data_IF_550116027354
#
_entry.id   IF_550116027354
#
_cell.length_a   1.000
_cell.length_b   1.000
_cell.length_c   1.000
_cell.angle_alpha   90.00
_cell.angle_beta   90.00
_cell.angle_gamma   90.00
#
_symmetry.space_group_name_H-M   'P 1'
#
loop_
_entity.id
_entity.type
_entity.pdbx_description
1 polymer ?
#
# COMPACT_ATOMS: atom_id res chain seq x y z
N UNK A 1 -55.21 24.78 36.58
CA UNK A 1 -55.44 25.99 36.57
C UNK A 1 -55.09 26.02 38.68
N UNK A 2 -53.60 27.29 38.64
CA UNK A 2 -53.03 26.96 39.72
C UNK A 2 -53.17 28.18 40.40
N UNK A 3 -53.85 28.50 41.89
CA UNK A 3 -53.59 29.62 42.60
C UNK A 3 -52.60 29.52 43.01
N UNK A 4 -52.11 30.70 42.79
CA UNK A 4 -50.68 31.18 44.34
C UNK A 4 -50.98 32.16 44.95
N UNK A 5 -50.71 32.11 46.22
CA UNK A 5 -50.40 33.23 47.03
C UNK A 5 -49.39 33.99 47.60
N UNK A 6 -49.42 35.54 46.76
CA UNK A 6 -47.42 36.11 46.93
C UNK A 6 -48.16 36.72 48.42
N UNK A 7 -46.89 36.72 49.22
CA UNK A 7 -47.03 37.73 50.38
C UNK A 7 -46.45 39.23 49.76
N UNK A 8 -47.07 39.87 50.14
CA UNK A 8 -46.69 41.86 49.09
C UNK A 8 -45.40 42.29 49.47
N UNK A 9 -44.63 42.54 48.59
CA UNK A 9 -43.56 43.21 49.09
C UNK A 9 -43.85 44.31 48.68
N UNK A 10 -43.31 45.46 49.83
CA UNK A 10 -43.02 46.80 50.13
C UNK A 10 -42.12 46.97 48.38
N UNK A 11 -43.14 48.19 47.42
CA UNK A 11 -42.43 48.84 46.38
C UNK A 11 -42.11 47.87 45.31
N UNK A 12 -43.24 47.24 45.55
CA UNK A 12 -43.25 46.15 44.24
C UNK A 12 -44.09 46.53 43.26
N UNK A 13 -43.56 46.91 41.67
CA UNK A 13 -44.02 47.63 40.84
C UNK A 13 -44.76 46.50 39.24
N UNK A 14 -44.10 45.52 39.84
CA UNK A 14 -44.78 44.47 38.74
C UNK A 14 -44.86 42.66 39.24
N UNK A 15 -45.44 42.14 38.86
CA UNK A 15 -45.53 40.36 39.05
C UNK A 15 -45.17 39.82 37.69
N UNK A 16 -44.17 39.03 37.32
CA UNK A 16 -44.26 38.10 36.98
C UNK A 16 -44.12 37.00 36.84
N UNK A 17 -44.88 36.18 35.68
CA UNK A 17 -44.92 34.64 35.59
C UNK A 17 -44.42 33.96 34.47
N UNK A 18 -43.26 32.79 35.36
CA UNK A 18 -42.95 32.28 34.00
C UNK A 18 -43.06 30.52 34.22
N UNK A 19 -43.55 29.95 33.56
CA UNK A 19 -44.06 28.39 33.12
C UNK A 19 -42.76 28.03 31.87
N UNK A 20 -42.39 26.58 31.74
CA UNK A 20 -41.69 26.45 30.85
C UNK A 20 -43.36 25.99 29.52
N UNK A 21 -42.36 26.51 28.03
CA UNK A 21 -43.45 25.99 27.18
C UNK A 21 -44.57 27.27 27.18
N UNK A 22 -44.30 28.42 28.24
CA UNK A 22 -44.75 29.65 27.49
C UNK A 22 -44.05 30.51 27.45
N UNK A 23 -44.35 32.32 27.00
CA UNK A 23 -44.03 33.65 27.45
C UNK A 23 -43.60 34.20 28.82
N UNK A 24 -42.75 34.37 29.08
CA UNK A 24 -42.67 35.15 30.68
C UNK A 24 -43.70 36.46 30.49
N UNK A 25 -44.86 36.44 31.30
CA UNK A 25 -45.49 37.27 31.08
C UNK A 25 -45.35 38.39 32.41
N UNK A 26 -45.02 39.51 32.62
CA UNK A 26 -45.25 40.88 33.43
C UNK A 26 -46.22 41.58 33.36
N UNK A 27 -47.21 41.39 34.72
CA UNK A 27 -48.40 42.74 34.84
C UNK A 27 -47.74 43.74 35.77
N UNK A 28 -47.87 45.37 35.64
CA UNK A 28 -47.83 46.17 36.70
C UNK A 28 -48.62 45.76 38.05
N UNK A 29 -48.30 45.67 39.24
CA UNK A 29 -48.88 45.93 40.33
C UNK A 29 -49.62 47.34 40.48
N UNK A 30 -51.10 46.90 40.68
CA UNK A 30 -52.24 48.28 40.89
C UNK A 30 -52.07 48.27 42.27
N UNK A 31 -52.48 50.00 42.70
CA UNK A 31 -53.21 50.22 43.84
C UNK A 31 -54.24 49.66 43.84
N UNK A 32 -54.63 48.54 45.49
CA UNK A 32 -55.93 48.37 45.53
C UNK A 32 -56.49 46.83 44.93
N UNK A 33 -55.71 46.46 44.44
CA UNK A 33 -56.06 45.40 43.42
C UNK A 33 -55.59 44.00 43.97
N UNK A 34 -56.04 43.09 44.57
CA UNK A 34 -55.84 41.64 45.49
C UNK A 34 -55.44 40.31 44.51
N UNK A 35 -56.19 40.90 43.68
CA UNK A 35 -56.60 39.27 42.28
C UNK A 35 -56.11 39.46 40.96
N UNK A 36 -55.08 38.64 40.68
CA UNK A 36 -54.75 39.17 39.39
C UNK A 36 -54.84 38.21 38.64
N UNK A 37 -55.98 37.85 37.40
CA UNK A 37 -56.24 36.36 36.46
C UNK A 37 -54.69 36.92 35.43
N UNK A 38 -53.99 35.91 34.95
CA UNK A 38 -53.23 35.67 33.72
C UNK A 38 -53.47 34.83 32.83
N UNK A 39 -53.32 34.91 31.82
CA UNK A 39 -53.35 33.52 30.60
C UNK A 39 -52.31 33.67 30.00
N UNK A 40 -51.02 32.83 29.90
CA UNK A 40 -50.05 32.54 29.51
C UNK A 40 -50.00 32.13 28.34
N UNK A 41 -49.30 33.26 27.42
CA UNK A 41 -48.92 32.68 25.82
C UNK A 41 -48.32 31.23 25.89
N UNK A 42 -48.54 30.50 25.16
CA UNK A 42 -47.75 29.44 24.12
C UNK A 42 -46.60 30.32 23.62
N UNK A 43 -45.67 29.63 23.61
CA UNK A 43 -44.05 29.72 23.18
C UNK A 43 -43.53 28.64 23.13
N UNK A 44 -43.06 27.79 21.31
CA UNK A 44 -42.61 26.88 20.92
C UNK A 44 -41.08 27.00 21.00
N UNK A 45 -39.98 26.31 22.20
CA UNK A 45 -38.70 25.95 22.24
C UNK A 45 -38.55 25.33 21.61
N UNK A 46 -37.51 26.04 20.12
CA UNK A 46 -36.72 24.62 19.39
C UNK A 46 -35.66 23.93 20.21
N UNK A 47 -35.83 22.76 20.20
CA UNK A 47 -34.40 21.65 20.55
C UNK A 47 -32.96 21.92 19.92
N UNK A 48 -32.28 22.24 20.44
CA UNK A 48 -31.04 22.12 19.79
C UNK A 48 -31.02 20.63 18.90
N UNK A 49 -30.12 20.53 17.96
CA UNK A 49 -30.17 19.34 17.59
C UNK A 49 -29.23 18.26 17.91
N UNK A 50 -29.45 17.07 18.38
CA UNK A 50 -28.79 16.07 19.29
C UNK A 50 -27.99 15.27 17.73
N UNK A 51 -26.53 15.12 17.55
CA UNK A 51 -25.80 14.87 16.76
C UNK A 51 -25.32 13.69 17.55
N UNK A 52 -26.33 12.38 16.65
CA UNK A 52 -25.69 10.69 17.10
C UNK A 52 -24.19 10.59 16.17
N UNK A 53 -23.44 10.44 17.43
CA UNK A 53 -22.23 9.89 16.72
C UNK A 53 -22.14 8.53 17.15
N UNK A 54 -21.95 7.82 16.03
CA UNK A 54 -21.50 6.27 16.28
C UNK A 54 -20.04 6.15 16.79
N UNK A 55 -19.71 4.67 18.17
CA UNK A 55 -18.73 4.91 18.52
C UNK A 55 -17.26 4.56 18.03
N UNK A 56 -16.00 5.56 17.60
CA UNK A 56 -15.09 5.44 16.90
C UNK A 56 -14.54 3.80 16.86
N UNK A 57 -14.94 2.91 17.94
CA UNK A 57 -14.33 2.03 17.82
C UNK A 57 -15.63 0.96 18.63
N UNK A 58 -15.89 -0.05 17.87
CA UNK A 58 -16.68 -1.18 18.75
C UNK A 58 -16.37 -2.84 18.61
N UNK A 59 -16.20 -3.16 19.73
CA UNK A 59 -15.86 -4.89 19.46
C UNK A 59 -16.97 -5.99 19.15
N UNK A 60 -16.50 -7.20 18.53
CA UNK A 60 -17.92 -7.78 18.11
C UNK A 60 -17.04 -9.34 18.50
N UNK A 61 -16.88 -10.12 19.43
CA UNK A 61 -16.03 -11.22 19.74
C UNK A 61 -14.55 -10.59 19.99
N UNK A 62 -13.91 -11.40 18.78
CA UNK A 62 -12.24 -11.12 18.60
C UNK A 62 -12.35 -10.55 17.40
N UNK A 63 -13.29 -9.74 17.36
CA UNK A 63 -13.24 -8.42 16.18
C UNK A 63 -12.95 -6.80 16.94
N UNK A 64 -12.18 -6.16 16.40
CA UNK A 64 -12.35 -4.86 16.81
C UNK A 64 -13.03 -4.07 15.73
N UNK A 65 -13.71 -3.24 15.30
CA UNK A 65 -14.58 -2.90 14.19
C UNK A 65 -14.23 -1.08 13.70
N UNK A 66 -13.55 -0.72 13.53
CA UNK A 66 -12.62 1.00 13.90
C UNK A 66 -13.57 1.71 12.34
N UNK A 67 -14.44 2.74 12.72
CA UNK A 67 -15.14 3.33 11.66
C UNK A 67 -14.27 3.99 11.73
N UNK A 68 -14.34 4.16 10.54
CA UNK A 68 -12.65 5.36 9.25
C UNK A 68 -13.13 6.87 9.60
N UNK A 69 -14.74 7.08 9.46
CA UNK A 69 -15.10 8.39 9.46
C UNK A 69 -14.53 9.20 10.86
N UNK A 70 -14.58 7.97 11.62
CA UNK A 70 -14.40 8.50 13.10
C UNK A 70 -12.63 9.09 13.12
N UNK A 71 -11.90 8.79 12.60
CA UNK A 71 -10.40 9.07 12.41
C UNK A 71 -10.02 9.39 11.03
N UNK A 72 -10.65 9.66 10.09
CA UNK A 72 -10.17 10.42 9.00
C UNK A 72 -10.02 12.24 9.26
N UNK A 73 -8.98 12.83 8.97
CA UNK A 73 -8.98 14.18 8.54
C UNK A 73 -9.21 14.76 7.56
N UNK A 74 -8.92 16.06 7.25
CA UNK A 74 -9.56 16.74 6.00
C UNK A 74 -8.45 16.41 4.83
N UNK A 75 -7.20 16.11 4.97
CA UNK A 75 -5.97 16.03 4.73
C UNK A 75 -5.68 14.51 4.33
N UNK A 76 -6.30 13.58 4.88
CA UNK A 76 -6.28 11.76 4.77
C UNK A 76 -6.95 11.65 2.90
N UNK A 77 -6.09 11.27 2.41
CA UNK A 77 -6.90 10.85 0.98
C UNK A 77 -6.64 9.41 0.67
N UNK A 78 -5.84 8.73 1.65
CA UNK A 78 -6.08 6.89 1.11
C UNK A 78 -6.34 6.44 2.30
N UNK A 79 -6.53 4.99 2.40
CA UNK A 79 -7.03 4.48 3.64
C UNK A 79 -5.49 4.24 4.58
N UNK A 80 -4.19 4.38 3.81
CA UNK A 80 -2.84 4.34 4.12
C UNK A 80 -2.88 5.36 5.82
N UNK A 81 -3.37 6.86 5.52
CA UNK A 81 -3.33 8.03 5.65
C UNK A 81 -4.07 7.75 6.99
N UNK A 82 -5.48 7.53 7.09
CA UNK A 82 -6.04 7.04 8.07
C UNK A 82 -5.91 5.86 8.84
N UNK A 83 -5.13 5.11 8.29
CA UNK A 83 -4.73 4.31 9.13
C UNK A 83 -3.45 4.23 10.21
N UNK A 84 -2.68 5.53 9.99
CA UNK A 84 -1.65 6.14 10.78
C UNK A 84 -2.67 6.91 11.95
N UNK A 85 -3.64 6.93 11.95
CA UNK A 85 -4.52 7.89 13.01
C UNK A 85 -4.91 6.81 14.21
N UNK A 86 -5.14 5.66 13.59
CA UNK A 86 -5.91 4.53 14.55
C UNK A 86 -5.34 4.03 15.35
N UNK A 87 -5.37 4.29 16.61
CA UNK A 87 -5.08 3.71 17.99
C UNK A 87 -5.03 2.10 17.57
N UNK A 88 -3.39 1.61 18.34
CA UNK A 88 -2.97 0.25 18.13
C UNK A 88 -2.36 -0.06 16.90
N UNK A 89 -2.83 0.66 15.52
CA UNK A 89 -1.90 0.47 14.59
C UNK A 89 -1.29 1.05 13.52
N UNK A 90 -0.17 1.09 13.43
CA UNK A 90 1.38 1.61 12.82
C UNK A 90 1.50 1.41 11.18
N UNK A 91 1.56 2.18 10.72
CA UNK A 91 2.24 2.06 9.19
C UNK A 91 3.39 2.39 8.89
N UNK A 92 4.75 1.64 8.96
CA UNK A 92 6.33 1.80 9.09
C UNK A 92 6.41 2.82 7.30
N UNK A 93 7.56 3.02 7.33
CA UNK A 93 7.79 3.71 5.79
C UNK A 93 7.45 3.07 4.72
N UNK A 94 8.11 1.24 4.70
CA UNK A 94 8.13 0.32 3.72
C UNK A 94 6.63 -0.11 3.29
N UNK A 95 5.33 0.41 4.03
CA UNK A 95 4.43 0.67 3.81
C UNK A 95 3.77 -1.09 5.06
N UNK A 96 4.71 -1.87 5.66
CA UNK A 96 4.13 -2.65 6.41
C UNK A 96 2.97 -2.20 7.10
N UNK A 97 2.15 -2.89 7.92
CA UNK A 97 1.39 -2.78 8.50
C UNK A 97 1.92 -3.47 10.30
N UNK A 98 1.32 -2.78 11.46
CA UNK A 98 1.95 -3.39 12.92
C UNK A 98 0.52 -2.98 13.42
N UNK A 99 0.26 -3.93 14.10
CA UNK A 99 -1.16 -4.13 14.99
C UNK A 99 -0.62 -4.19 16.48
N UNK A 100 -0.54 -3.65 17.66
CA UNK A 100 -0.25 -3.06 18.61
C UNK A 100 1.56 -4.23 18.78
N UNK A 101 2.57 -3.64 17.87
CA UNK A 101 3.69 -3.95 17.66
C UNK A 101 4.11 -5.06 17.02
N UNK A 102 3.34 -5.95 16.66
CA UNK A 102 3.17 -7.04 15.95
C UNK A 102 2.77 -6.78 14.68
N UNK A 103 3.30 -7.52 13.54
CA UNK A 103 2.83 -7.56 11.79
C UNK A 103 1.73 -7.95 11.55
N UNK A 104 1.07 -7.67 10.85
CA UNK A 104 -0.51 -8.24 10.23
C UNK A 104 -0.20 -9.72 9.52
N UNK A 105 -0.84 -10.72 9.23
CA UNK A 105 -1.09 -11.57 8.89
C UNK A 105 -1.13 -11.45 7.25
N UNK A 106 -2.42 -10.78 7.56
CA UNK A 106 -2.81 -10.71 5.73
C UNK A 106 -4.12 -9.36 5.63
N UNK A 107 -4.36 -8.58 4.66
CA UNK A 107 -5.00 -7.84 4.53
C UNK A 107 -6.04 -8.12 3.57
N UNK A 108 -7.27 -7.98 3.69
CA UNK A 108 -8.82 -8.74 3.29
C UNK A 108 -9.40 -7.69 2.82
N UNK A 109 -10.24 -7.43 1.42
CA UNK A 109 -11.14 -6.34 0.99
C UNK A 109 -12.39 -7.01 0.92
N UNK A 110 -12.99 -6.54 1.71
CA UNK A 110 -14.58 -7.50 1.53
C UNK A 110 -14.61 -8.69 2.02
N UNK A 111 -13.16 -9.34 2.81
CA UNK A 111 -13.12 -10.68 3.30
C UNK A 111 -12.78 -11.27 2.17
N UNK A 112 -12.07 -11.06 1.26
CA UNK A 112 -10.91 -11.34 0.33
C UNK A 112 -9.50 -10.81 0.22
N UNK A 113 -8.54 -11.68 0.09
CA UNK A 113 -7.37 -11.16 -0.07
C UNK A 113 -6.93 -10.78 -1.51
N UNK A 114 -7.16 -9.79 -2.04
CA UNK A 114 -6.96 -9.45 -3.56
C UNK A 114 -5.53 -9.26 -3.66
N UNK A 115 -4.94 -8.71 -2.65
CA UNK A 115 -3.29 -8.63 -2.81
C UNK A 115 -2.14 -9.17 -2.64
N UNK A 116 -2.58 -10.46 -1.64
CA UNK A 116 -1.65 -11.34 -1.04
C UNK A 116 -0.43 -10.06 -0.27
N UNK A 117 0.98 -10.13 -0.22
CA UNK A 117 1.76 -9.01 -0.02
C UNK A 117 1.77 -8.25 -0.54
N UNK A 118 1.67 -7.62 -1.99
CA UNK A 118 1.22 -6.18 -2.11
C UNK A 118 -0.07 -5.35 -1.68
N UNK A 119 -0.31 -5.43 -0.20
CA UNK A 119 -1.38 -4.97 0.48
C UNK A 119 -1.00 -3.26 0.46
N UNK A 120 0.07 -2.71 0.57
CA UNK A 120 0.41 -1.67 0.48
C UNK A 120 0.03 -0.80 -0.79
N UNK A 121 0.09 -1.31 -1.85
CA UNK A 121 -0.33 -0.46 -3.07
C UNK A 121 -2.08 -0.37 -3.01
N UNK A 122 -2.63 -1.49 -2.76
CA UNK A 122 -4.37 -1.17 -2.30
C UNK A 122 -4.42 -0.13 -1.39
N UNK A 123 -3.98 0.15 -0.24
CA UNK A 123 -3.97 0.92 1.13
C UNK A 123 -3.50 2.55 0.22
N UNK A 124 -2.14 2.65 -0.10
CA UNK A 124 -1.79 3.75 -0.79
C UNK A 124 -2.99 4.56 -1.74
N UNK A 125 -3.63 3.61 -2.60
CA UNK A 125 -4.51 4.38 -3.64
C UNK A 125 -6.20 3.48 -3.34
N UNK A 126 -6.75 3.56 -2.29
CA UNK A 126 -7.81 3.42 -1.97
C UNK A 126 -8.16 4.68 -1.38
N UNK A 127 -8.85 5.27 -1.65
CA UNK A 127 -9.47 6.77 -1.24
C UNK A 127 -10.05 6.35 -0.10
N UNK A 128 -9.41 7.25 1.07
CA UNK A 128 -10.54 7.03 2.56
C UNK A 128 -11.94 6.88 2.63
N UNK A 129 -12.47 7.94 1.99
CA UNK A 129 -14.00 7.92 1.00
C UNK A 129 -14.92 6.41 1.36
N UNK A 130 -14.34 5.19 0.40
CA UNK A 130 -14.92 4.60 0.24
C UNK A 130 -14.79 3.30 1.13
N UNK A 131 -13.92 3.66 2.56
CA UNK A 131 -14.29 2.68 3.22
C UNK A 131 -15.38 2.95 4.86
N UNK A 132 -16.01 2.58 4.82
CA UNK A 132 -16.93 1.93 6.01
C UNK A 132 -16.25 1.84 7.18
N UNK A 133 -14.98 0.61 7.26
CA UNK A 133 -15.16 0.15 8.79
C UNK A 133 -13.59 -0.57 8.38
N UNK A 134 -12.87 -0.53 9.16
CA UNK A 134 -11.41 -0.83 9.27
C UNK A 134 -11.93 -2.59 10.34
N UNK A 135 -11.58 -3.95 9.68
CA UNK A 135 -11.86 -4.77 11.16
C UNK A 135 -10.52 -5.52 11.45
N UNK A 136 -10.43 -5.02 12.81
CA UNK A 136 -9.17 -5.82 13.19
C UNK A 136 -9.32 -6.94 13.91
N UNK A 137 -9.11 -8.07 13.48
CA UNK A 137 -9.58 -9.71 13.60
C UNK A 137 -8.42 -10.07 14.67
N UNK A 138 -8.46 -10.04 15.86
CA UNK A 138 -7.06 -10.82 16.53
C UNK A 138 -6.90 -11.54 16.61
N UNK A 139 -5.89 -12.78 16.90
CA UNK A 139 -5.49 -13.79 16.82
C UNK A 139 -6.02 -15.03 15.70
N UNK A 140 -6.47 -14.25 14.48
CA UNK A 140 -6.96 -14.86 13.44
C UNK A 140 -5.60 -16.06 13.11
N UNK A 141 -6.12 -17.02 12.69
CA UNK A 141 -5.63 -18.44 12.02
C UNK A 141 -5.55 -18.25 10.85
N UNK A 142 -5.15 -17.72 9.63
CA UNK A 142 -5.46 -17.74 8.39
C UNK A 142 -5.67 -18.98 7.30
N UNK A 143 -4.77 -19.91 7.98
CA UNK A 143 -5.37 -21.24 7.49
C UNK A 143 -6.55 -21.73 8.71
N UNK A 144 -7.23 -21.84 7.87
CA UNK A 144 -8.66 -22.40 8.26
C UNK A 144 -8.56 -24.37 8.98
N UNK A 145 -7.33 -24.86 8.22
CA UNK A 145 -7.25 -26.09 8.64
C UNK A 145 -6.47 -26.53 10.05
N UNK A 146 -5.76 -25.62 10.24
CA UNK A 146 -5.08 -24.90 11.33
C UNK A 146 -6.25 -24.15 12.93
N UNK A 147 -6.53 -24.17 12.41
CA UNK A 147 -7.39 -23.06 14.02
C UNK A 147 -7.66 -24.39 14.95
N UNK A 148 -7.33 -23.38 16.18
CA UNK A 148 -7.71 -24.05 17.20
C UNK A 148 -6.48 -25.10 17.68
N UNK A 149 -5.45 -25.55 16.51
CA UNK A 149 -3.89 -26.41 16.52
C UNK A 149 -3.25 -26.20 16.62
N UNK A 150 -2.90 -24.75 15.81
CA UNK A 150 -1.86 -23.83 15.69
C UNK A 150 -1.62 -22.43 16.16
N UNK A 151 -1.53 -22.06 17.35
CA UNK A 151 -1.89 -21.04 18.04
C UNK A 151 -1.25 -19.46 16.76
N UNK A 152 -1.98 -18.51 16.58
CA UNK A 152 -1.09 -17.48 15.59
C UNK A 152 -1.94 -16.14 16.53
N UNK A 153 -0.53 -15.47 16.86
CA UNK A 153 -1.04 -13.97 17.68
C UNK A 153 -0.75 -12.81 16.46
N UNK A 154 -0.56 -12.90 15.59
CA UNK A 154 -0.76 -11.63 14.29
C UNK A 154 -2.20 -11.51 14.54
N UNK A 155 -2.58 -10.52 14.22
CA UNK A 155 -4.36 -9.97 13.91
C UNK A 155 -4.15 -9.57 12.25
N UNK A 156 -5.45 -10.15 11.44
CA UNK A 156 -5.67 -9.99 10.80
C UNK A 156 -6.45 -8.67 10.09
N UNK A 157 -6.40 -7.84 9.13
CA UNK A 157 -7.28 -6.61 9.00
C UNK A 157 -7.96 -7.02 7.60
N UNK A 158 -9.08 -6.61 7.76
CA UNK A 158 -10.24 -6.69 6.67
C UNK A 158 -10.69 -5.58 6.53
N UNK A 159 -11.13 -4.80 5.26
CA UNK A 159 -11.54 -3.77 4.65
C UNK A 159 -12.74 -3.76 4.63
N UNK A 160 -13.64 -3.34 4.90
CA UNK A 160 -15.42 -3.32 4.49
C UNK A 160 -15.65 -1.96 4.02
N UNK A 161 -16.09 -1.61 2.40
CA UNK A 161 -16.35 -0.85 1.62
C UNK A 161 -17.71 -0.45 2.13
N UNK A 162 -17.77 0.86 1.85
CA UNK A 162 -19.26 1.89 1.65
C UNK A 162 -20.15 1.07 0.67
N UNK A 163 -21.26 0.98 0.72
CA UNK A 163 -22.53 0.27 0.09
C UNK A 163 -22.26 0.57 -1.40
N UNK A 164 -22.31 2.33 -2.01
CA UNK A 164 -22.21 2.79 -3.05
C UNK A 164 -20.63 2.57 -3.92
N UNK A 165 -19.48 1.61 -3.01
CA UNK A 165 -17.92 1.47 -3.68
C UNK A 165 -18.29 -0.10 -3.81
N UNK A 166 -19.46 -0.71 -3.72
CA UNK A 166 -19.85 -1.93 -3.78
C UNK A 166 -20.09 -1.86 -5.43
N UNK A 167 -19.48 -2.42 -6.13
CA UNK A 167 -19.23 -3.64 -7.70
C UNK A 167 -19.22 -2.48 -8.54
N UNK A 168 -19.39 -1.15 -8.21
CA UNK A 168 -19.16 0.30 -8.95
C UNK A 168 -17.29 0.53 -8.79
N UNK A 169 -16.67 0.46 -10.08
CA UNK A 169 -15.57 1.29 -9.56
C UNK A 169 -15.19 2.73 -9.51
N UNK A 170 -14.23 2.66 -8.33
CA UNK A 170 -13.79 3.75 -8.32
C UNK A 170 -11.88 4.23 -8.10
N UNK A 171 -11.37 5.25 -8.33
CA UNK A 171 -10.03 5.15 -7.62
C UNK A 171 -9.44 6.87 -8.02
N UNK A 172 -8.72 6.97 -8.35
CA UNK A 172 -7.96 8.45 -8.95
C UNK A 172 -7.36 8.13 -10.09
N UNK A 173 -6.79 9.46 -10.97
CA UNK A 173 -6.18 9.92 -11.49
C UNK A 173 -5.38 10.83 -11.28
N UNK A 174 -4.10 11.19 -11.02
CA UNK A 174 -3.60 12.43 -11.30
C UNK A 174 -2.78 12.83 -12.90
N UNK A 175 -2.39 13.91 -13.07
CA UNK A 175 -1.60 14.52 -14.12
C UNK A 175 -0.97 15.68 -14.13
N UNK A 176 0.44 15.73 -14.20
CA UNK A 176 1.05 16.70 -13.56
C UNK A 176 2.18 17.21 -15.04
N UNK A 177 2.22 18.53 -15.40
CA UNK A 177 3.40 19.06 -16.39
C UNK A 177 4.05 20.49 -15.72
N UNK A 178 5.45 20.02 -16.09
CA UNK A 178 6.26 21.19 -15.33
C UNK A 178 6.83 21.77 -16.56
N UNK A 179 8.00 22.76 -16.05
CA UNK A 179 8.47 23.92 -16.94
C UNK A 179 9.47 23.02 -17.55
N UNK A 180 10.64 23.85 -17.51
CA UNK A 180 11.64 23.71 -18.54
C UNK A 180 13.26 23.04 -18.28
N UNK A 181 13.41 22.14 -18.30
CA UNK A 181 12.92 20.99 -19.47
C UNK A 181 11.52 20.15 -18.96
N UNK A 182 10.70 20.03 -20.35
CA UNK A 182 9.09 19.96 -19.83
C UNK A 182 9.48 18.24 -18.76
N UNK A 183 8.30 18.30 -17.58
CA UNK A 183 8.62 17.56 -16.70
C UNK A 183 6.96 16.62 -16.83
N UNK A 184 6.53 15.83 -16.97
CA UNK A 184 5.62 15.05 -16.54
C UNK A 184 4.95 13.94 -15.44
N UNK A 185 4.37 13.93 -15.10
CA UNK A 185 3.96 12.87 -13.70
C UNK A 185 2.41 12.74 -14.19
N UNK A 186 2.36 11.30 -14.15
CA UNK A 186 0.84 10.98 -14.25
C UNK A 186 0.22 9.39 -13.59
N UNK A 187 -0.57 9.50 -13.08
CA UNK A 187 -0.89 8.49 -12.03
C UNK A 187 -2.32 8.06 -12.79
N UNK A 188 -2.90 6.56 -12.91
CA UNK A 188 -4.24 6.32 -12.68
C UNK A 188 -4.46 4.78 -11.49
N UNK A 189 -5.17 5.02 -10.46
CA UNK A 189 -5.94 3.54 -10.10
C UNK A 189 -7.18 3.06 -10.32
N UNK A 190 -7.34 2.39 -10.87
CA UNK A 190 -9.44 1.71 -10.76
C UNK A 190 -9.10 0.46 -9.76
N UNK A 191 -9.89 0.27 -8.94
CA UNK A 191 -10.39 -0.48 -7.58
C UNK A 191 -11.99 -0.48 -8.50
N UNK A 192 -12.60 -2.20 -8.51
CA UNK A 192 -13.75 -2.49 -8.44
C UNK A 192 -13.77 -3.92 -7.37
N UNK A 193 -14.85 -3.69 -6.79
CA UNK A 193 -15.25 -5.09 -5.77
C UNK A 193 -16.28 -5.26 -6.06
N UNK A 194 -16.70 -6.75 -6.12
CA UNK A 194 -17.77 -7.22 -6.27
C UNK A 194 -17.73 -8.47 -5.31
N UNK A 195 -18.52 -8.97 -5.10
CA UNK A 195 -18.82 -10.23 -4.52
C UNK A 195 -17.86 -11.29 -4.43
N UNK A 196 -17.72 -11.76 -5.86
CA UNK A 196 -16.94 -12.46 -6.43
C UNK A 196 -15.46 -11.92 -7.12
N UNK A 197 -15.75 -10.83 -7.59
CA UNK A 197 -14.92 -10.74 -8.54
C UNK A 197 -14.24 -9.33 -8.04
N UNK A 198 -12.89 -9.19 -7.55
CA UNK A 198 -12.13 -7.79 -7.54
C UNK A 198 -10.82 -7.54 -8.08
N UNK A 199 -10.95 -6.47 -8.33
CA UNK A 199 -10.05 -5.93 -9.63
C UNK A 199 -9.27 -4.56 -9.10
N UNK A 200 -8.02 -4.44 -9.61
CA UNK A 200 -7.08 -3.70 -8.91
C UNK A 200 -6.51 -3.45 -10.12
N UNK A 201 -6.17 -1.70 -10.91
CA UNK A 201 -5.52 -1.80 -11.57
C UNK A 201 -4.42 -0.31 -11.90
N UNK A 202 -3.18 -0.39 -11.68
CA UNK A 202 -2.93 0.80 -11.35
C UNK A 202 -1.61 1.15 -12.44
N UNK A 203 -1.54 1.94 -13.67
CA UNK A 203 -0.76 3.08 -14.38
C UNK A 203 -0.18 4.36 -13.43
N UNK A 204 0.90 4.33 -13.94
CA UNK A 204 1.99 5.44 -13.52
C UNK A 204 2.84 5.92 -14.56
N UNK A 205 3.18 6.65 -14.55
CA UNK A 205 4.50 7.41 -15.63
C UNK A 205 4.96 8.51 -15.43
N UNK A 206 6.81 9.06 -15.40
CA UNK A 206 7.20 10.22 -15.18
C UNK A 206 8.26 9.92 -15.80
N UNK A 207 8.47 11.73 -16.01
CA UNK A 207 10.16 11.74 -16.26
C UNK A 207 10.98 12.81 -14.70
N UNK A 208 10.52 13.24 -13.65
CA UNK A 208 10.32 13.71 -12.75
C UNK A 208 11.64 13.70 -11.90
N UNK A 209 12.31 12.49 -11.94
CA UNK A 209 13.47 11.93 -11.40
C UNK A 209 12.54 10.90 -10.33
N UNK A 210 11.87 10.47 -10.26
CA UNK A 210 11.25 9.92 -9.43
C UNK A 210 11.13 7.95 -10.55
N UNK A 211 12.12 7.34 -9.72
CA UNK A 211 11.41 5.88 -10.48
C UNK A 211 10.87 5.18 -10.03
N UNK A 212 10.34 3.85 -10.53
CA UNK A 212 8.82 3.52 -10.44
C UNK A 212 9.48 2.08 -10.12
N UNK A 213 10.16 1.41 -9.76
CA UNK A 213 10.79 0.15 -9.31
C UNK A 213 9.89 -0.12 -8.19
N UNK A 214 9.49 0.85 -7.32
CA UNK A 214 8.92 0.75 -5.71
C UNK A 214 7.50 -0.50 -6.29
N UNK A 215 6.79 0.38 -7.05
CA UNK A 215 5.87 -0.39 -7.12
C UNK A 215 6.19 -1.98 -7.89
N UNK A 216 7.00 -2.40 -8.12
CA UNK A 216 7.25 -3.56 -8.96
C UNK A 216 7.51 -4.07 -7.19
N UNK A 217 7.25 -3.71 -6.41
CA UNK A 217 7.69 -4.59 -4.82
C UNK A 217 6.23 -5.23 -4.64
N UNK A 218 6.94 -6.88 -4.43
CA UNK A 218 5.69 -8.19 -4.34
C UNK A 218 5.64 -8.59 -5.13
N UNK A 219 4.84 -9.64 -5.06
CA UNK A 219 5.27 -11.28 -6.21
C UNK A 219 5.98 -12.29 -5.71
N UNK A 220 6.64 -11.71 -4.86
CA UNK A 220 7.94 -13.36 -4.32
C UNK A 220 7.85 -13.47 -2.95
N UNK A 221 7.05 -13.52 -2.37
CA UNK A 221 6.68 -13.93 -1.23
C UNK A 221 5.76 -14.78 -0.95
N UNK A 222 6.28 -15.72 -0.38
CA UNK A 222 5.59 -17.27 -0.55
C UNK A 222 5.11 -17.33 1.34
N UNK A 223 4.22 -17.87 1.09
CA UNK A 223 3.69 -18.51 2.51
C UNK A 223 4.42 -19.37 3.14
N UNK A 224 5.19 -20.17 2.57
CA UNK A 224 5.46 -21.35 3.83
C UNK A 224 7.80 -20.72 3.46
N UNK A 225 8.54 -21.04 4.83
CA UNK A 225 9.28 -21.09 4.60
C UNK A 225 10.27 -22.09 3.78
N UNK A 226 9.73 -22.98 3.56
CA UNK A 226 10.16 -23.93 2.44
C UNK A 226 10.12 -23.68 1.18
N UNK A 227 8.97 -22.53 0.63
CA UNK A 227 8.80 -22.50 -0.77
C UNK A 227 9.95 -21.04 -0.65
N UNK A 228 10.69 -20.37 -0.46
CA UNK A 228 11.58 -19.42 -0.68
C UNK A 228 12.83 -19.64 -1.50
N UNK A 229 13.27 -19.34 -2.70
CA UNK A 229 14.46 -19.73 -3.22
C UNK A 229 14.84 -18.61 -3.67
N UNK A 230 15.93 -17.75 -3.39
CA UNK A 230 16.71 -16.77 -3.81
C UNK A 230 17.00 -16.98 -5.31
N UNK A 231 16.53 -16.08 -6.52
CA UNK A 231 17.22 -15.89 -7.68
C UNK A 231 18.36 -16.17 -7.77
N UNK A 232 19.14 -16.42 -8.57
CA UNK A 232 20.94 -16.39 -8.81
C UNK A 232 20.93 -14.78 -8.77
N UNK A 233 22.39 -14.56 -8.46
CA UNK A 233 22.56 -13.35 -8.32
C UNK A 233 23.23 -12.98 -9.58
N UNK A 234 23.39 -11.91 -10.25
CA UNK A 234 24.03 -11.36 -11.51
C UNK A 234 25.66 -11.93 -11.70
N UNK A 235 26.21 -12.13 -12.47
CA UNK A 235 27.49 -12.11 -12.62
C UNK A 235 28.19 -11.26 -13.20
N UNK A 236 27.71 -9.99 -14.13
CA UNK A 236 28.14 -9.10 -14.65
C UNK A 236 27.59 -7.50 -14.11
N UNK A 237 28.58 -6.92 -13.54
CA UNK A 237 27.85 -5.46 -13.52
C UNK A 237 28.98 -4.87 -14.25
N UNK A 238 28.29 -3.09 -14.09
CA UNK A 238 29.42 -2.24 -13.94
C UNK A 238 30.00 -1.40 -13.43
N UNK A 239 31.26 -1.48 -13.41
CA UNK A 239 32.02 -0.92 -12.21
C UNK A 239 32.22 0.44 -11.92
N UNK A 240 31.22 1.23 -12.79
CA UNK A 240 31.51 2.72 -13.05
C UNK A 240 30.13 3.36 -12.63
N UNK A 241 29.33 2.28 -12.28
CA UNK A 241 27.95 2.91 -11.37
C UNK A 241 27.69 3.77 -9.91
N UNK A 242 28.38 4.92 -10.03
CA UNK A 242 28.65 5.42 -8.77
C UNK A 242 27.09 6.51 -8.80
N UNK A 243 26.79 6.52 -7.76
CA UNK A 243 25.34 7.46 -7.27
C UNK A 243 26.05 8.36 -6.44
N UNK A 244 25.70 10.09 -6.93
CA UNK A 244 25.84 10.93 -5.81
C UNK A 244 24.96 11.01 -4.39
N UNK A 245 25.71 11.14 -3.19
CA UNK A 245 25.29 11.10 -2.10
C UNK A 245 23.82 12.13 -1.76
N UNK A 246 22.87 12.47 -2.72
CA UNK A 246 21.72 13.07 -2.61
C UNK A 246 21.07 12.62 -3.38
N UNK A 247 19.25 13.24 -2.87
CA UNK A 247 18.39 12.46 -3.87
C UNK A 247 18.31 12.34 -4.98
N UNK A 248 18.03 11.28 -5.50
CA UNK A 248 17.84 10.78 -6.99
C UNK A 248 16.83 12.10 -7.50
N UNK A 249 15.65 12.60 -6.97
CA UNK A 249 15.22 13.67 -7.48
C UNK A 249 15.56 14.93 -8.17
N UNK A 250 16.88 15.17 -7.39
CA UNK A 250 17.71 16.54 -7.82
C UNK A 250 18.29 16.26 -8.98
N UNK A 251 19.01 14.65 -9.79
CA UNK A 251 19.78 14.50 -10.70
C UNK A 251 19.54 13.54 -11.86
N UNK A 252 18.45 13.25 -11.49
CA UNK A 252 17.87 11.51 -12.39
C UNK A 252 17.24 11.75 -13.29
N UNK A 253 17.92 12.18 -14.22
CA UNK A 253 16.79 12.20 -15.35
C UNK A 253 16.35 10.63 -16.17
N UNK A 254 15.38 10.35 -16.06
CA UNK A 254 14.25 8.66 -16.15
C UNK A 254 13.35 9.06 -16.96
N UNK A 255 12.92 8.30 -17.71
CA UNK A 255 11.52 8.01 -18.54
C UNK A 255 11.10 6.79 -17.80
N UNK A 256 10.28 6.58 -16.74
CA UNK A 256 9.57 5.55 -16.34
C UNK A 256 8.46 5.13 -16.35
N UNK A 257 7.36 4.08 -16.37
CA UNK A 257 6.64 3.50 -16.49
C UNK A 257 6.25 2.75 -15.86
N UNK A 258 4.67 2.54 -15.86
CA UNK A 258 4.64 1.20 -15.12
C UNK A 258 2.82 0.67 -15.22
N UNK A 259 2.65 -0.07 -15.55
CA UNK A 259 1.52 -0.77 -15.53
C UNK A 259 1.00 -2.14 -14.74
N UNK A 260 0.06 -2.41 -13.97
CA UNK A 260 0.10 -3.77 -13.12
C UNK A 260 -1.91 -3.96 -13.35
N UNK A 261 -2.02 -5.07 -13.14
CA UNK A 261 -3.43 -5.85 -12.93
C UNK A 261 -3.20 -6.60 -12.00
N UNK A 262 -4.41 -6.86 -10.71
CA UNK A 262 -4.21 -7.49 -10.00
C UNK A 262 -5.94 -8.14 -9.86
N UNK A 263 -6.05 -9.20 -10.26
CA UNK A 263 -7.67 -9.84 -10.25
C UNK A 263 -7.56 -10.91 -9.68
N UNK A 264 -8.88 -11.10 -8.84
CA UNK A 264 -9.42 -11.76 -7.91
C UNK A 264 -11.01 -12.45 -7.91
N UNK A 265 -11.15 -13.79 -8.54
CA UNK A 265 -12.66 -14.41 -8.51
C UNK A 265 -12.44 -15.40 -7.57
N UNK A 266 -13.11 -15.16 -6.98
CA UNK A 266 -13.75 -15.97 -5.76
C UNK A 266 -14.79 -16.87 -6.16
N UNK A 267 -14.39 -18.41 -6.19
CA UNK A 267 -15.50 -19.24 -6.38
C UNK A 267 -16.37 -19.98 -5.40
N UNK A 268 -15.78 -19.78 -4.08
CA UNK A 268 -16.57 -19.48 -2.67
C UNK A 268 -15.77 -18.64 -1.70
N UNK A 269 -16.01 -18.73 -0.98
CA UNK A 269 -15.52 -17.42 0.07
C UNK A 269 -13.95 -18.04 0.76
N UNK A 270 -13.77 -19.02 0.44
CA UNK A 270 -12.64 -20.28 0.94
C UNK A 270 -12.01 -21.06 -0.35
N UNK A 271 -12.06 -21.01 -1.84
CA UNK A 271 -11.51 -20.83 -2.64
C UNK A 271 -11.72 -19.81 -3.61
N UNK A 272 -10.18 -19.72 -3.78
CA UNK A 272 -9.44 -18.03 -4.97
C UNK A 272 -9.11 -18.49 -5.58
N UNK A 273 -9.14 -17.70 -6.88
CA UNK A 273 -8.10 -17.60 -8.02
C UNK A 273 -7.66 -16.41 -8.27
N UNK A 274 -6.37 -15.51 -7.79
CA UNK A 274 -5.51 -14.69 -8.02
C UNK A 274 -4.38 -14.81 -9.21
N UNK A 275 -5.11 -13.56 -9.65
CA UNK A 275 -4.00 -13.22 -11.08
C UNK A 275 -3.22 -11.91 -10.88
N UNK A 276 -2.11 -11.57 -10.59
CA UNK A 276 -1.01 -10.55 -10.79
C UNK A 276 -0.34 -10.57 -12.01
N UNK A 277 -0.31 -9.03 -12.78
CA UNK A 277 0.84 -9.36 -14.30
C UNK A 277 1.26 -7.51 -13.77
N UNK A 278 2.20 -7.77 -13.68
CA UNK A 278 2.55 -6.04 -13.67
C UNK A 278 4.14 -5.72 -14.88
N UNK A 279 3.69 -4.41 -15.36
CA UNK A 279 5.50 -4.53 -16.37
C UNK A 279 5.22 -3.02 -15.67
N UNK A 280 6.85 -3.04 -15.91
CA UNK A 280 7.85 -1.67 -15.74
C UNK A 280 8.89 -1.69 -16.61
N UNK A 281 9.11 -0.35 -17.02
CA UNK A 281 10.40 0.41 -17.75
C UNK A 281 10.69 1.61 -17.13
N UNK A 282 11.94 1.30 -16.63
CA UNK A 282 13.56 2.30 -16.29
C UNK A 282 14.13 2.56 -17.40
N UNK A 283 14.29 3.95 -17.96
CA UNK A 283 15.38 4.54 -18.54
C UNK A 283 15.89 5.40 -17.75
N UNK A 284 17.27 5.30 -17.77
CA UNK A 284 18.02 6.38 -16.86
C UNK A 284 18.90 7.09 -18.15
N UNK A 285 19.12 8.33 -17.53
CA UNK A 285 20.40 8.86 -18.41
C UNK A 285 21.23 9.36 -17.03
N UNK A 286 22.89 9.27 -17.16
CA UNK A 286 22.97 10.11 -16.36
C UNK A 286 24.57 10.69 -16.78
N UNK A 287 25.03 11.83 -15.84
CA UNK A 287 26.16 12.61 -16.53
C UNK A 287 26.62 13.05 -15.24
N UNK A 288 27.93 12.78 -15.02
CA UNK A 288 28.66 13.14 -13.85
C UNK A 288 30.08 13.24 -14.24
N UNK A 289 30.60 14.41 -13.31
CA UNK A 289 31.94 14.80 -13.69
C UNK A 289 32.79 15.00 -12.00
N UNK A 290 34.24 14.36 -11.86
CA UNK A 290 34.09 14.18 -10.48
C UNK A 290 36.14 14.57 -11.13
N UNK A 291 36.69 15.70 -10.48
CA UNK A 291 37.96 16.08 -10.37
C UNK A 291 38.31 15.86 -8.79
N UNK A 292 39.32 14.66 -8.85
CA UNK A 292 40.25 14.34 -7.46
C UNK A 292 41.80 14.98 -7.35
N UNK A 293 41.91 15.95 -6.52
CA UNK A 293 43.27 16.68 -6.57
C UNK A 293 44.12 15.59 -5.41
N UNK A 294 45.00 15.16 -5.69
CA UNK A 294 45.92 14.65 -4.39
C UNK A 294 46.98 15.60 -4.15
N UNK A 295 47.34 16.33 -2.96
CA UNK A 295 48.55 17.14 -2.95
C UNK A 295 49.46 16.35 -2.08
N UNK A 296 50.40 16.40 -2.86
CA UNK A 296 51.68 15.93 -2.47
C UNK A 296 52.88 16.87 -2.64
N UNK A 297 54.46 16.44 -2.84
CA UNK A 297 55.25 17.05 -3.81
C UNK A 297 55.30 17.42 -4.74
N UNK A 298 54.45 16.06 -5.64
CA UNK A 298 53.78 16.28 -7.08
C UNK A 298 52.30 16.14 -7.03
N UNK A 299 51.41 16.97 -7.36
CA UNK A 299 50.48 17.54 -7.33
C UNK A 299 49.86 16.24 -8.21
N UNK A 300 48.77 15.35 -7.93
CA UNK A 300 48.49 14.82 -8.90
C UNK A 300 46.65 15.08 -9.29
N UNK A 301 46.27 15.20 -9.79
CA UNK A 301 45.01 15.05 -10.35
C UNK A 301 44.17 14.31 -11.50
N UNK A 302 42.99 13.60 -11.22
CA UNK A 302 42.29 12.49 -11.93
C UNK A 302 41.29 12.98 -11.99
N UNK A 303 41.08 13.13 -13.55
CA UNK A 303 39.65 13.49 -14.01
C UNK A 303 38.74 12.42 -14.64
N UNK A 304 37.16 12.40 -14.06
CA UNK A 304 36.26 11.37 -14.85
C UNK A 304 34.95 12.20 -15.45
N UNK A 305 34.92 11.64 -16.69
CA UNK A 305 33.74 12.48 -17.21
C UNK A 305 32.90 11.16 -17.00
N UNK A 306 31.75 10.38 -16.94
CA UNK A 306 31.08 9.80 -17.25
C UNK A 306 30.20 10.02 -17.80
N UNK A 307 29.22 9.38 -18.59
CA UNK A 307 27.97 8.90 -19.12
C UNK A 307 27.65 7.85 -19.59
N UNK A 308 26.06 7.40 -18.54
CA UNK A 308 25.80 6.08 -18.50
C UNK A 308 24.38 6.77 -19.03
N UNK A 309 23.84 5.43 -19.56
CA UNK A 309 22.59 5.11 -20.23
C UNK A 309 22.13 3.63 -19.83
N UNK A 310 21.28 3.86 -19.11
CA UNK A 310 20.18 2.50 -18.52
C UNK A 310 18.99 2.59 -18.92
N UNK A 311 18.90 1.15 -19.58
CA UNK A 311 17.14 0.82 -20.09
C UNK A 311 16.83 -0.91 -19.49
N UNK A 312 15.86 -0.51 -18.43
CA UNK A 312 15.36 -2.23 -17.64
C UNK A 312 13.54 -2.16 -17.92
N UNK A 313 13.46 -3.31 -19.11
CA UNK A 313 12.34 -3.88 -18.63
C UNK A 313 11.98 -5.09 -17.80
N UNK A 314 11.29 -5.37 -17.27
CA UNK A 314 10.49 -6.43 -16.29
C UNK A 314 9.34 -6.40 -16.24
N UNK A 315 8.89 -7.49 -17.05
CA UNK A 315 7.71 -8.12 -16.81
C UNK A 315 7.55 -9.36 -15.92
N UNK A 316 6.32 -9.33 -14.55
CA UNK A 316 6.08 -10.08 -13.32
C UNK A 316 4.63 -10.65 -14.21
N UNK A 317 4.64 -12.17 -13.84
CA UNK A 317 3.55 -12.98 -13.86
C UNK A 317 3.26 -13.68 -12.79
N UNK A 318 2.07 -13.86 -11.92
CA UNK A 318 1.25 -14.98 -10.55
C UNK A 318 0.28 -15.53 -11.13
N UNK A 319 0.49 -16.44 -10.69
CA UNK A 319 -1.47 -16.78 -10.83
C UNK A 319 -0.90 -17.79 -9.66
N UNK A 320 -2.24 -17.68 -8.23
CA UNK A 320 -2.39 -17.81 -7.28
C UNK A 320 -3.92 -18.60 -7.28
N UNK A 321 -3.65 -20.22 -7.20
CA UNK A 321 -5.17 -20.78 -5.93
C UNK A 321 -5.23 -21.23 -5.06
N UNK A 322 -5.54 -20.73 -4.36
CA UNK A 322 -6.03 -20.86 -2.47
C UNK A 322 -7.30 -21.62 -2.57
N UNK A 323 -7.61 -22.83 -1.77
CA UNK A 323 -8.54 -23.48 -1.02
C UNK A 323 -8.31 -23.61 0.42
N UNK A 324 -8.87 -23.08 1.24
CA UNK A 324 -8.82 -22.97 2.56
C UNK A 324 -9.99 -23.34 3.12
N UNK A 325 -10.25 -24.85 3.31
CA UNK A 325 -10.82 -25.74 3.83
C UNK A 325 -10.46 -25.74 5.10
N UNK A 326 -11.73 -26.32 6.41
CA UNK A 326 -11.32 -26.29 7.66
C UNK A 326 -10.95 -27.86 7.62
N UNK A 327 -10.58 -28.87 7.01
CA UNK A 327 -9.70 -30.43 6.93
C UNK A 327 -8.69 -30.03 5.97
N UNK A 328 -8.84 -29.48 4.81
CA UNK A 328 -7.52 -29.46 3.63
C UNK A 328 -7.37 -27.77 3.48
N UNK A 329 -6.32 -27.28 3.11
CA UNK A 329 -5.70 -26.06 2.80
C UNK A 329 -4.90 -26.98 2.27
N UNK A 330 -4.93 -25.70 0.42
CA UNK A 330 -4.09 -26.22 -0.72
C UNK A 330 -4.32 -24.72 -1.35
N UNK A 331 -2.46 -24.51 -1.49
CA UNK A 331 -2.28 -23.40 -2.27
C UNK A 331 -1.14 -23.43 -3.20
N UNK A 332 -1.33 -23.28 -4.31
CA UNK A 332 -0.37 -23.61 -5.83
C UNK A 332 -0.25 -21.98 -6.67
N UNK A 333 1.24 -21.89 -6.82
CA UNK A 333 1.75 -20.37 -6.94
C UNK A 333 2.18 -20.67 -8.60
N UNK A 334 2.08 -20.71 -9.54
CA UNK A 334 2.54 -20.33 -10.57
C UNK A 334 2.90 -19.04 -10.98
N UNK A 335 4.30 -18.65 -10.94
CA UNK A 335 4.79 -17.28 -10.87
C UNK A 335 6.40 -17.30 -12.43
N UNK A 336 6.30 -16.16 -13.02
CA UNK A 336 7.48 -16.16 -13.97
C UNK A 336 7.87 -14.46 -13.93
N UNK A 337 9.03 -14.68 -14.49
CA UNK A 337 9.33 -12.84 -14.87
C UNK A 337 10.11 -13.15 -15.83
N UNK A 338 10.37 -11.99 -16.52
CA UNK A 338 11.21 -11.63 -17.72
C UNK A 338 11.56 -10.20 -17.75
N UNK A 339 13.48 -9.71 -17.61
CA UNK A 339 13.75 -9.26 -17.66
C UNK A 339 14.67 -8.77 -18.48
N UNK A 340 14.91 -7.57 -18.99
CA UNK A 340 15.94 -7.10 -19.89
C UNK A 340 16.31 -5.93 -19.61
N UNK A 341 17.52 -5.85 -19.52
CA UNK A 341 18.57 -4.82 -18.70
C UNK A 341 19.87 -4.66 -20.23
N UNK A 342 19.83 -3.31 -20.67
CA UNK A 342 20.72 -2.39 -21.31
C UNK A 342 21.88 -1.37 -20.82
N UNK A 343 22.75 -1.39 -20.78
CA UNK A 343 23.37 -0.34 -20.22
C UNK A 343 24.43 0.22 -21.18
N UNK A 344 24.86 1.74 -21.61
CA UNK A 344 25.95 1.94 -22.05
C UNK A 344 26.45 2.71 -21.20
N UNK A 345 28.10 2.61 -20.75
CA UNK A 345 28.88 3.61 -19.95
C UNK A 345 29.87 4.28 -21.22
N UNK A 346 30.05 5.37 -20.73
CA UNK A 346 31.04 5.82 -21.50
C UNK A 346 32.14 6.41 -20.27
N UNK A 347 33.21 6.61 -19.95
CA UNK A 347 33.64 7.06 -18.83
C UNK A 347 35.13 8.01 -19.49
N UNK A 348 35.18 9.03 -19.39
CA UNK A 348 36.18 10.00 -20.20
C UNK A 348 37.13 9.96 -18.78
N UNK A 349 39.23 9.98 -19.00
CA UNK A 349 39.74 10.21 -18.12
C UNK A 349 40.72 10.88 -18.52
N UNK A 350 41.53 11.78 -17.48
CA UNK A 350 42.83 12.04 -18.06
C UNK A 350 43.89 11.02 -18.59
N UNK A 351 43.46 9.90 -18.30
CA UNK A 351 44.24 8.48 -18.34
C UNK A 351 44.56 7.55 -19.98
N UNK A 352 42.83 7.98 -20.02
CA UNK A 352 42.45 7.31 -21.09
C UNK A 352 40.81 7.34 -21.05
N UNK A 353 39.61 6.64 -21.80
CA UNK A 353 38.54 6.49 -21.76
C UNK A 353 38.13 4.86 -21.83
N UNK A 354 37.15 4.70 -20.82
CA UNK A 354 36.59 3.43 -21.31
C UNK A 354 34.86 3.60 -21.53
N UNK A 355 34.41 2.41 -22.59
CA UNK A 355 33.84 2.20 -23.07
C UNK A 355 32.90 1.22 -22.69
N UNK A 356 31.96 0.73 -21.72
CA UNK A 356 30.81 -0.64 -21.43
C UNK A 356 29.76 -0.51 -22.34
N UNK A 357 29.34 -1.46 -22.85
CA UNK A 357 28.17 -2.25 -23.01
C UNK A 357 27.94 -3.45 -22.45
N UNK A 358 26.50 -3.46 -21.42
CA UNK A 358 26.22 -4.57 -21.06
C UNK A 358 24.37 -4.80 -21.50
N UNK A 359 24.63 -6.19 -21.26
CA UNK A 359 23.40 -6.49 -22.02
C UNK A 359 22.62 -7.67 -21.05
N UNK A 360 21.92 -7.75 -19.93
CA UNK A 360 21.27 -8.75 -19.32
C UNK A 360 19.81 -9.28 -19.24
N UNK A 361 19.72 -10.37 -19.93
CA UNK A 361 18.31 -10.71 -20.23
C UNK A 361 18.13 -12.48 -18.95
N UNK A 362 17.23 -11.81 -18.29
CA UNK A 362 16.64 -12.55 -17.36
C UNK A 362 15.15 -13.28 -17.38
N UNK A 363 15.40 -15.09 -17.50
CA UNK A 363 13.93 -15.06 -17.24
C UNK A 363 13.64 -16.57 -15.95
N UNK A 364 12.58 -16.61 -15.70
CA UNK A 364 12.27 -17.52 -14.74
C UNK A 364 10.87 -18.07 -15.09
N UNK A 365 10.36 -19.17 -14.15
CA UNK A 365 9.23 -19.69 -14.24
C UNK A 365 9.51 -20.60 -13.03
N UNK A 366 8.01 -20.55 -12.12
CA UNK A 366 8.39 -21.00 -10.86
C UNK A 366 6.91 -21.91 -10.32
N UNK A 367 6.94 -22.83 -10.11
CA UNK A 367 5.74 -23.65 -9.33
C UNK A 367 5.77 -23.53 -8.12
N UNK A 368 4.86 -23.47 -6.95
CA UNK A 368 5.00 -23.78 -5.37
C UNK A 368 3.70 -24.21 -5.08
N UNK A 369 3.91 -25.45 -4.30
CA UNK A 369 2.54 -26.11 -3.95
C UNK A 369 2.84 -26.21 -2.72
N UNK A 370 1.55 -26.05 -1.95
CA UNK A 370 1.37 -26.37 -0.29
C UNK A 370 0.39 -26.84 -0.39
N UNK A 371 0.31 -28.17 0.63
CA UNK A 371 -0.84 -28.51 1.28
C UNK A 371 -1.00 -29.17 2.60
N UNK A 372 -2.02 -28.85 3.50
CA UNK A 372 -2.08 -28.95 4.77
C UNK A 372 -2.69 -30.17 4.95
N UNK A 373 -3.35 -31.22 5.27
CA UNK A 373 -4.27 -32.16 5.42
C UNK A 373 -4.21 -31.97 6.93
N UNK A 374 -5.81 -32.28 7.87
CA UNK A 374 -5.57 -32.04 8.94
C UNK A 374 -6.52 -32.86 9.72
N UNK A 375 -6.13 -34.17 10.30
CA UNK A 375 -7.13 -34.83 11.26
C UNK A 375 -7.36 -34.64 12.68
N UNK A 376 -8.25 -35.22 13.29
CA UNK A 376 -8.07 -34.16 14.94
C UNK A 376 -6.74 -35.08 15.55
N UNK A 377 -5.50 -35.49 15.05
CA UNK A 377 -4.73 -35.87 16.12
C UNK A 377 -3.11 -35.79 15.46
N UNK A 378 -3.50 -35.51 13.92
CA UNK A 378 -1.95 -34.57 13.31
C UNK A 378 -2.50 -33.93 12.02
N UNK A 379 -1.26 -33.36 11.96
CA UNK A 379 -1.11 -31.97 11.03
C UNK A 379 -0.60 -33.09 9.57
N UNK A 380 -0.51 -33.23 8.70
CA UNK A 380 0.28 -33.89 7.30
C UNK A 380 0.55 -32.17 5.91
N UNK A 381 1.84 -32.07 6.21
CA UNK A 381 2.12 -30.77 5.24
C UNK A 381 3.32 -30.78 4.24
N UNK A 382 2.51 -31.14 2.48
CA UNK A 382 3.09 -31.43 1.82
C UNK A 382 3.51 -29.91 1.12
N UNK A 383 4.72 -29.47 1.06
CA UNK A 383 5.69 -27.96 0.21
C UNK A 383 5.98 -28.86 -0.86
N UNK A 384 6.35 -28.14 -1.73
CA UNK A 384 7.16 -28.18 -3.29
C UNK A 384 7.11 -27.08 -3.75
N UNK A 385 8.45 -27.05 -4.51
CA UNK A 385 8.82 -26.09 -4.72
C UNK A 385 9.83 -26.61 -6.40
N UNK A 386 9.44 -26.10 -7.42
CA UNK A 386 9.99 -26.42 -9.07
C UNK A 386 10.16 -24.86 -9.68
N UNK A 387 11.49 -24.83 -10.12
CA UNK A 387 11.65 -23.51 -10.59
C UNK A 387 12.76 -23.90 -11.84
N UNK A 388 12.31 -23.32 -13.22
CA UNK A 388 13.31 -23.17 -14.79
C UNK A 388 13.61 -21.53 -14.50
N UNK A 389 15.09 -21.38 -14.77
CA UNK A 389 15.54 -20.49 -14.85
C UNK A 389 17.03 -19.94 -15.66
N UNK A 390 17.32 -19.42 -15.92
CA UNK A 390 17.78 -18.46 -17.83
C UNK A 390 18.15 -17.09 -17.24
N UNK A 391 19.96 -17.03 -17.42
CA UNK A 391 19.97 -15.75 -17.60
C UNK A 391 20.92 -15.87 -18.67
N UNK A 392 21.53 -14.48 -19.56
CA UNK A 392 22.52 -14.56 -20.42
C UNK A 392 22.75 -12.72 -20.43
N UNK A 393 24.10 -13.07 -20.16
CA UNK A 393 24.39 -11.77 -19.37
C UNK A 393 26.07 -11.66 -20.43
N UNK A 394 26.16 -10.23 -21.22
CA UNK A 394 27.17 -10.13 -21.77
C UNK A 394 27.78 -8.67 -21.35
N UNK A 395 28.89 -8.63 -21.42
CA UNK A 395 29.66 -7.43 -21.22
C UNK A 395 30.90 -7.22 -22.01
N UNK A 396 31.02 -6.01 -23.09
CA UNK A 396 32.20 -6.19 -23.64
C UNK A 396 32.85 -4.17 -22.64
N UNK A 397 33.98 -4.33 -22.76
CA UNK A 397 34.53 -3.13 -22.48
C UNK A 397 35.93 -2.94 -23.33
N UNK A 398 36.17 -1.78 -23.77
CA UNK A 398 37.14 -1.13 -24.78
C UNK A 398 38.11 0.25 -23.86
N UNK A 399 39.20 -0.32 -23.84
CA UNK A 399 40.19 1.07 -23.24
C UNK A 399 41.17 1.40 -23.84
N UNK A 400 41.10 3.05 -24.29
CA UNK A 400 41.54 3.81 -25.55
C UNK A 400 43.02 3.84 -25.21
N UNK A 401 43.35 3.93 -24.25
CA UNK A 401 44.93 4.22 -23.94
C UNK A 401 45.56 3.05 -24.61
N UNK A 402 45.34 1.86 -24.24
CA UNK A 402 46.67 0.53 -25.06
C UNK A 402 45.40 -0.39 -25.72
N UNK A 403 44.41 0.49 -27.23
CA UNK A 403 43.37 -0.13 -27.29
C UNK A 403 43.07 -1.46 -27.23
N UNK A 404 42.44 -2.15 -25.45
CA UNK A 404 42.19 -2.92 -25.16
C UNK A 404 41.13 -3.30 -24.70
N UNK A 405 40.61 -4.86 -25.70
CA UNK A 405 39.31 -4.72 -25.87
C UNK A 405 39.10 -6.34 -25.11
N UNK A 406 38.20 -6.18 -23.49
CA UNK A 406 37.40 -7.04 -23.14
C UNK A 406 36.05 -7.31 -23.57
N UNK A 407 35.65 -8.19 -23.82
CA UNK A 407 34.62 -9.16 -23.84
C UNK A 407 34.39 -10.63 -22.64
N UNK A 408 32.97 -10.29 -22.00
CA UNK A 408 32.23 -11.28 -21.27
C UNK A 408 31.26 -11.63 -21.36
N UNK A 409 31.14 -12.88 -21.69
CA UNK A 409 30.01 -13.57 -22.06
C UNK A 409 29.48 -14.57 -21.38
N UNK A 410 28.54 -14.74 -20.24
CA UNK A 410 28.03 -15.86 -19.64
C UNK A 410 26.56 -16.04 -19.98
N UNK A 411 26.43 -17.35 -20.09
CA UNK A 411 24.98 -18.00 -20.19
C UNK A 411 24.65 -18.76 -18.55
N UNK A 412 23.80 -18.69 -17.86
CA UNK A 412 23.18 -19.74 -16.64
C UNK A 412 21.52 -20.08 -17.19
N UNK A 413 21.89 -21.59 -17.19
CA UNK A 413 20.48 -21.82 -17.09
C UNK A 413 20.43 -23.06 -15.55
N UNK A 414 19.62 -22.67 -14.80
CA UNK A 414 19.30 -23.28 -13.71
C UNK A 414 17.87 -24.06 -13.11
N UNK A 415 18.01 -25.44 -13.31
CA UNK A 415 17.01 -26.33 -12.94
C UNK A 415 17.25 -26.16 -11.57
N UNK A 416 16.01 -25.93 -10.38
CA UNK A 416 15.71 -26.76 -9.22
C UNK A 416 14.46 -26.61 -8.89
N UNK A 417 14.47 -27.86 -8.09
CA UNK A 417 13.54 -28.68 -7.61
C UNK A 417 13.75 -28.68 -5.80
N UNK A 418 12.61 -28.57 -4.81
CA UNK A 418 12.81 -28.84 -3.47
C UNK A 418 11.33 -29.67 -3.30
N UNK A 419 11.25 -30.79 -2.57
CA UNK A 419 10.02 -31.64 -2.17
C UNK A 419 10.19 -31.56 -0.44
N UNK A 420 8.68 -31.57 0.33
CA UNK A 420 9.22 -31.95 1.47
C UNK A 420 7.51 -32.45 2.30
N UNK A 421 7.40 -33.79 2.84
CA UNK A 421 6.34 -34.20 3.30
C UNK A 421 6.61 -33.79 4.78
#
# INVERSE_FOLDING_TARGET
DGEYTLKYKKQATKLSFAKMGFATQCIPVEKDKLRYDVQLIEKSYAIDEVVVKADPITRKKDTLNYHVESFREKEDYSIEDVLKHMPGIEVLPSGQIMYQGNSINKVNIEGLDLMGDQYNQAMQNMPAEAVSTIQVMENNQPIRALEGKVHNNRATLNIKLKKNYKMRPFGDAEVGVGGTPVVWDGSLTGIQVSKKNQLLFTGALNNRGASLRSLQSGMSNFTGIYTQEPLPAPFLYSATNRRPPISPLYYLDNHSYFAGVNYLHAFTPYSTLRFNLLYNHEGENREDSTRNEYYAADTVSVFDNNRLRMREDVVKGQVRYELNGKKVYVENILSGQWQDIRSSNRNVTNVGSVMEDMHRKLYYLQNVANVNLTTPARIYTLASIVRTYQTREHLSAVWTADNEHERQDYRLNHWFMRHRL
#
